data_IF_329537650422
#
_entry.id   IF_329537650422
#
_cell.length_a   1.000
_cell.length_b   1.000
_cell.length_c   1.000
_cell.angle_alpha   90.00
_cell.angle_beta   90.00
_cell.angle_gamma   90.00
#
_symmetry.space_group_name_H-M   'P 1'
#
loop_
_entity.id
_entity.type
_entity.pdbx_description
1 polymer ?
#
# COMPACT_ATOMS: atom_id res chain seq x y z
N UNK A 1 -16.38 -1.83 8.94
CA UNK A 1 -15.95 -2.22 7.07
C UNK A 1 -16.81 -2.39 6.48
N UNK A 2 -16.89 -2.13 5.44
CA UNK A 2 -17.75 -2.53 4.28
C UNK A 2 -17.39 -3.22 3.25
N UNK A 3 -17.40 -4.00 2.52
CA UNK A 3 -17.06 -4.55 1.01
C UNK A 3 -17.16 -3.34 0.54
N UNK A 4 -15.93 -3.13 -0.10
CA UNK A 4 -15.47 -2.14 -1.07
C UNK A 4 -16.65 -2.10 -2.40
N UNK A 5 -17.34 -0.95 -2.75
CA UNK A 5 -18.26 -1.56 -4.09
C UNK A 5 -16.99 -0.84 -5.30
N UNK A 6 -16.19 -1.72 -5.14
CA UNK A 6 -15.01 -1.68 -6.35
C UNK A 6 -16.34 -2.73 -7.59
N UNK A 7 -17.33 -1.71 -7.78
CA UNK A 7 -18.87 -2.23 -8.64
C UNK A 7 -18.44 -2.41 -10.06
N UNK A 8 -17.42 -3.59 -10.48
CA UNK A 8 -17.55 -4.21 -11.42
C UNK A 8 -18.21 -3.99 -12.58
N UNK A 9 -18.60 -3.21 -13.34
CA UNK A 9 -19.65 -2.94 -14.10
C UNK A 9 -19.48 -3.59 -15.49
N UNK A 10 -17.93 -3.70 -16.19
CA UNK A 10 -17.89 -4.83 -17.10
C UNK A 10 -18.55 -6.03 -17.28
N UNK A 11 -18.14 -6.06 -15.80
CA UNK A 11 -18.13 -7.78 -14.99
C UNK A 11 -20.05 -8.18 -14.71
N UNK A 12 -20.50 -7.34 -14.49
CA UNK A 12 -22.06 -6.97 -14.51
C UNK A 12 -22.95 -7.09 -16.24
N UNK A 13 -22.35 -6.66 -17.10
CA UNK A 13 -22.69 -6.41 -18.75
C UNK A 13 -22.17 -7.54 -19.13
N UNK A 14 -21.12 -7.97 -18.89
CA UNK A 14 -20.83 -9.70 -19.46
C UNK A 14 -21.58 -10.49 -19.02
N UNK A 15 -22.10 -10.12 -17.11
CA UNK A 15 -22.68 -11.20 -16.89
C UNK A 15 -24.29 -11.20 -17.67
N UNK A 16 -24.92 -10.12 -18.00
CA UNK A 16 -26.54 -9.72 -18.43
C UNK A 16 -26.34 -10.64 -20.07
N UNK A 17 -25.27 -10.12 -20.75
CA UNK A 17 -24.61 -11.19 -22.17
C UNK A 17 -24.20 -12.36 -22.04
N UNK A 18 -24.40 -13.10 -20.91
CA UNK A 18 -23.90 -14.22 -20.53
C UNK A 18 -22.69 -14.77 -21.19
N UNK A 19 -21.85 -14.12 -21.38
CA UNK A 19 -20.47 -14.13 -21.74
C UNK A 19 -19.14 -14.20 -20.75
N UNK A 20 -18.51 -15.00 -20.19
CA UNK A 20 -17.42 -15.49 -19.36
C UNK A 20 -16.50 -14.13 -19.08
N UNK A 21 -16.66 -13.64 -17.91
CA UNK A 21 -15.30 -12.36 -17.23
C UNK A 21 -14.18 -12.98 -17.60
N UNK A 22 -13.54 -13.36 -18.34
CA UNK A 22 -11.58 -14.02 -18.35
C UNK A 22 -10.78 -12.62 -17.73
N UNK A 23 -10.88 -11.80 -17.76
CA UNK A 23 -10.51 -10.40 -16.79
C UNK A 23 -10.57 -10.60 -15.72
N UNK A 24 -11.31 -11.67 -15.18
CA UNK A 24 -11.60 -11.51 -13.80
C UNK A 24 -10.61 -12.33 -12.85
N UNK A 25 -10.38 -11.97 -11.31
CA UNK A 25 -9.69 -12.65 -10.87
C UNK A 25 -9.77 -12.55 -9.37
N UNK A 26 -9.42 -13.46 -8.81
CA UNK A 26 -10.04 -13.37 -6.74
C UNK A 26 -8.50 -13.57 -6.17
N UNK A 27 -8.36 -12.16 -5.90
CA UNK A 27 -7.72 -11.56 -5.03
C UNK A 27 -7.39 -11.80 -3.60
N UNK A 28 -6.15 -13.02 -2.93
CA UNK A 28 -6.92 -12.93 -1.69
C UNK A 28 -6.35 -11.63 -0.97
N UNK A 29 -6.78 -11.45 0.57
CA UNK A 29 -6.85 -10.79 1.48
C UNK A 29 -7.11 -9.21 0.84
N UNK A 30 -8.57 -9.10 0.65
CA UNK A 30 -9.07 -7.82 -0.08
C UNK A 30 -8.82 -7.16 1.18
N UNK A 31 -8.11 -5.83 0.89
CA UNK A 31 -8.24 -4.87 1.79
C UNK A 31 -9.72 -3.99 2.14
N UNK A 32 -9.79 -3.84 3.37
CA UNK A 32 -11.28 -3.44 4.13
C UNK A 32 -10.85 -1.90 3.80
N UNK A 33 -12.48 -1.62 3.68
CA UNK A 33 -12.89 -0.18 3.72
C UNK A 33 -13.15 -0.09 5.24
N UNK A 34 -12.69 1.54 5.37
CA UNK A 34 -12.98 2.24 6.68
C UNK A 34 -13.58 3.55 6.48
N UNK A 35 -14.76 4.10 7.22
CA UNK A 35 -14.68 5.43 7.12
C UNK A 35 -13.22 6.14 7.73
N UNK A 36 -13.08 7.06 6.87
CA UNK A 36 -11.93 7.62 7.37
C UNK A 36 -12.20 8.68 8.55
N UNK A 37 -11.06 8.97 9.24
CA UNK A 37 -11.02 10.69 9.72
C UNK A 37 -9.97 10.95 10.36
N UNK A 38 -9.80 12.47 10.62
CA UNK A 38 -7.97 12.90 10.75
C UNK A 38 -7.93 12.33 12.11
N UNK A 39 -6.49 11.38 12.35
CA UNK A 39 -5.84 10.90 13.80
C UNK A 39 -5.71 12.18 14.50
N UNK A 40 -6.31 11.46 15.97
CA UNK A 40 -5.90 12.05 17.22
C UNK A 40 -5.74 11.41 18.17
N UNK A 41 -4.21 11.31 18.83
CA UNK A 41 -3.85 10.82 19.96
C UNK A 41 -4.77 10.59 21.35
N UNK A 42 -5.28 11.96 21.45
CA UNK A 42 -6.84 12.15 22.47
C UNK A 42 -7.95 11.45 22.23
N UNK A 43 -8.11 10.66 20.99
CA UNK A 43 -9.47 10.36 20.47
C UNK A 43 -8.91 8.65 20.49
N UNK A 44 -7.58 7.99 20.82
CA UNK A 44 -7.07 7.00 20.11
C UNK A 44 -7.86 5.73 20.37
N UNK A 45 -8.88 5.37 21.73
CA UNK A 45 -9.98 4.78 21.48
C UNK A 45 -11.21 4.73 21.00
N UNK A 46 -11.42 5.55 19.85
CA UNK A 46 -12.13 5.55 18.60
C UNK A 46 -11.60 5.32 17.88
N UNK A 47 -10.62 4.37 17.29
CA UNK A 47 -9.74 4.14 16.12
C UNK A 47 -10.21 2.67 16.55
N UNK A 48 -10.35 2.22 15.03
CA UNK A 48 -10.36 0.52 15.17
C UNK A 48 -9.09 0.37 15.35
N UNK A 49 -8.55 -1.20 15.84
CA UNK A 49 -7.64 -1.92 16.04
C UNK A 49 -6.60 -0.99 17.40
N UNK A 50 -7.12 0.06 17.80
CA UNK A 50 -6.30 1.00 18.92
C UNK A 50 -5.90 0.01 19.99
N UNK A 51 -6.59 -1.12 20.06
CA UNK A 51 -6.11 -1.91 21.39
C UNK A 51 -4.49 -2.68 20.94
N UNK A 52 -3.84 -2.83 19.89
CA UNK A 52 -2.65 -3.44 19.64
C UNK A 52 -1.83 -2.46 18.82
N UNK A 53 -0.89 -1.69 20.18
CA UNK A 53 0.04 -0.41 19.40
C UNK A 53 0.88 -1.28 17.88
N UNK A 54 1.40 -2.72 17.80
CA UNK A 54 2.00 -3.04 16.53
C UNK A 54 1.71 -3.09 15.88
N UNK A 55 0.28 -3.48 15.53
CA UNK A 55 -0.26 -3.38 14.37
C UNK A 55 -1.52 -2.48 13.87
N UNK A 56 -1.48 -1.14 14.83
CA UNK A 56 -2.14 0.05 14.22
C UNK A 56 -2.28 0.69 13.17
N UNK A 57 -0.75 1.06 13.26
CA UNK A 57 -0.58 1.53 11.80
C UNK A 57 0.01 0.68 10.72
N UNK A 58 -0.62 0.90 9.68
CA UNK A 58 0.20 -0.14 8.67
C UNK A 58 2.29 0.45 8.25
N UNK A 59 2.26 -1.00 7.59
CA UNK A 59 3.93 -0.26 7.29
C UNK A 59 4.38 0.62 6.63
N UNK A 60 3.27 1.09 5.60
CA UNK A 60 3.60 2.44 4.53
C UNK A 60 3.38 3.49 5.73
N UNK A 61 2.15 3.53 6.51
CA UNK A 61 1.58 4.66 7.11
C UNK A 61 3.42 5.21 8.34
N UNK A 62 3.79 3.98 8.69
CA UNK A 62 5.30 3.77 9.36
C UNK A 62 6.21 4.50 8.55
N UNK A 63 6.43 4.01 7.72
CA UNK A 63 7.60 4.88 6.68
C UNK A 63 7.28 6.05 6.49
N UNK A 64 6.09 6.89 6.01
CA UNK A 64 5.60 8.10 5.29
C UNK A 64 6.22 8.68 6.64
N UNK A 65 5.34 8.61 7.89
CA UNK A 65 5.84 9.22 9.36
C UNK A 65 7.34 9.46 9.34
N UNK A 66 8.16 8.34 9.81
CA UNK A 66 9.80 8.29 9.97
C UNK A 66 10.02 9.38 8.76
N UNK A 67 10.02 8.88 7.30
CA UNK A 67 10.39 9.82 6.36
C UNK A 67 10.53 11.43 6.97
N UNK A 68 8.91 11.57 7.43
CA UNK A 68 8.57 13.13 7.61
C UNK A 68 9.57 13.41 8.44
N UNK A 69 9.11 12.78 9.60
CA UNK A 69 10.74 12.60 10.83
C UNK A 69 11.67 12.89 10.27
N UNK A 70 12.21 12.47 9.29
CA UNK A 70 13.53 12.24 8.64
C UNK A 70 13.93 13.92 7.86
N UNK A 71 12.52 13.79 7.05
CA UNK A 71 12.84 15.58 6.23
C UNK A 71 13.10 16.71 6.98
N UNK A 72 12.13 16.47 8.41
CA UNK A 72 11.79 17.94 9.22
C UNK A 72 12.79 17.72 9.96
N UNK A 73 13.80 17.01 10.24
CA UNK A 73 14.74 17.16 11.33
C UNK A 73 16.23 17.99 11.24
N UNK A 74 16.49 18.84 11.85
CA UNK A 74 17.33 19.86 11.92
C UNK A 74 18.79 19.37 12.71
N UNK A 75 20.06 19.45 11.62
CA UNK A 75 21.27 18.64 12.54
C UNK A 75 21.95 19.78 12.42
N UNK A 76 21.67 21.25 11.87
CA UNK A 76 22.52 22.10 11.92
C UNK A 76 22.43 23.87 11.82
N UNK A 77 22.60 24.42 11.29
CA UNK A 77 21.84 26.20 11.26
C UNK A 77 20.66 26.20 10.14
N UNK A 78 19.42 26.44 10.46
CA UNK A 78 18.19 26.77 10.03
C UNK A 78 18.44 27.92 8.76
N UNK A 79 19.33 28.79 9.01
CA UNK A 79 19.41 29.60 7.85
C UNK A 79 20.32 29.39 6.93
N UNK A 80 21.08 28.74 6.94
CA UNK A 80 21.74 27.31 5.87
C UNK A 80 21.04 26.26 5.45
N UNK A 81 19.82 26.37 5.45
CA UNK A 81 19.54 25.14 5.27
C UNK A 81 19.57 23.38 5.60
N UNK A 82 20.30 23.76 6.95
CA UNK A 82 20.99 22.13 7.12
C UNK A 82 19.45 21.64 8.47
N UNK A 83 18.42 21.06 7.35
CA UNK A 83 17.51 20.55 7.64
C UNK A 83 17.35 19.41 6.84
N UNK A 84 17.27 18.16 7.36
CA UNK A 84 16.35 16.82 6.28
C UNK A 84 17.63 15.89 6.01
N UNK A 85 16.36 14.80 6.08
CA UNK A 85 17.90 13.85 4.70
C UNK A 85 18.47 13.93 3.44
N UNK A 86 17.31 14.54 2.78
CA UNK A 86 17.58 14.62 1.22
C UNK A 86 18.62 15.28 0.81
N UNK A 87 19.16 16.66 1.85
CA UNK A 87 20.01 17.35 2.32
C UNK A 87 21.49 16.42 2.13
N UNK A 88 21.28 15.79 3.02
CA UNK A 88 22.45 15.13 3.56
C UNK A 88 22.50 13.56 2.36
N UNK A 89 21.57 13.57 1.70
CA UNK A 89 21.89 12.53 0.15
C UNK A 89 22.70 13.56 -0.43
N UNK A 90 21.78 14.43 -0.88
CA UNK A 90 22.77 15.26 -1.86
C UNK A 90 24.16 15.78 -1.71
N UNK A 91 24.32 16.16 -0.52
CA UNK A 91 25.65 16.05 0.14
C UNK A 91 26.70 15.07 0.66
N UNK A 92 26.19 13.12 -0.62
CA UNK A 92 26.92 12.53 0.13
C UNK A 92 27.40 11.78 1.33
N UNK A 93 26.34 12.68 2.45
CA UNK A 93 27.10 12.58 4.10
C UNK A 93 26.30 10.64 4.11
N UNK A 94 24.87 10.52 3.55
CA UNK A 94 24.48 9.19 3.29
C UNK A 94 23.97 8.50 1.35
N UNK A 95 24.50 7.64 1.58
CA UNK A 95 24.44 6.80 0.06
C UNK A 95 22.66 6.56 -0.31
N UNK A 96 22.28 6.41 0.91
CA UNK A 96 20.81 6.01 0.46
C UNK A 96 20.13 5.99 1.34
N UNK A 97 18.49 6.50 0.94
CA UNK A 97 17.27 6.20 2.75
C UNK A 97 16.18 5.23 2.13
N UNK A 98 15.75 4.56 2.47
CA UNK A 98 14.61 3.57 1.74
C UNK A 98 13.98 2.99 2.42
N UNK A 99 12.76 2.73 2.52
CA UNK A 99 11.69 2.03 3.10
C UNK A 99 12.05 0.41 3.07
N UNK A 100 11.87 -0.75 3.81
CA UNK A 100 12.18 -1.84 4.00
C UNK A 100 11.02 -2.84 2.98
N UNK A 101 11.07 -3.60 2.18
CA UNK A 101 9.89 -4.30 1.72
C UNK A 101 9.36 -5.34 2.97
N UNK A 102 8.00 -5.57 2.67
CA UNK A 102 7.85 -6.92 3.60
C UNK A 102 8.15 -7.97 3.07
N UNK A 103 9.32 -8.43 3.52
CA UNK A 103 9.85 -9.93 3.36
C UNK A 103 10.15 -10.54 1.80
N UNK A 104 10.27 -11.97 1.19
CA UNK A 104 10.80 -12.10 0.33
C UNK A 104 9.17 -11.66 -0.64
N UNK A 105 9.52 -12.19 -1.96
CA UNK A 105 8.46 -11.70 -3.33
C UNK A 105 7.85 -13.18 -3.86
N UNK A 106 9.17 -13.95 -3.38
CA UNK A 106 8.60 -15.53 -3.61
C UNK A 106 7.33 -16.30 -3.28
N UNK A 107 6.54 -16.73 -3.83
CA UNK A 107 6.00 -17.45 -3.41
C UNK A 107 6.35 -18.84 -2.36
N UNK A 108 6.35 -19.21 -1.29
CA UNK A 108 6.74 -20.51 -0.46
C UNK A 108 5.96 -21.86 -0.99
N UNK A 109 6.56 -22.98 -1.54
CA UNK A 109 6.42 -24.13 -1.59
C UNK A 109 4.82 -24.53 -1.46
N UNK A 110 4.67 -24.24 -0.17
CA UNK A 110 3.69 -24.56 0.29
C UNK A 110 2.67 -23.66 1.23
N UNK A 111 1.39 -22.56 1.03
CA UNK A 111 1.19 -21.72 1.45
C UNK A 111 -0.06 -22.03 1.22
N UNK A 112 -1.09 -21.30 2.00
CA UNK A 112 -2.71 -20.55 1.92
C UNK A 112 -2.74 -19.43 0.99
N UNK A 113 -3.67 -19.09 0.47
CA UNK A 113 -3.72 -17.89 -0.16
C UNK A 113 -3.94 -16.55 0.80
N UNK A 114 -4.34 -16.87 1.88
CA UNK A 114 -4.68 -16.00 3.22
C UNK A 114 -3.32 -15.95 3.61
N UNK A 115 -2.85 -16.39 3.85
CA UNK A 115 -1.02 -16.34 4.81
C UNK A 115 -0.17 -15.62 4.08
N UNK A 116 -0.50 -15.04 2.48
CA UNK A 116 0.76 -14.47 1.70
C UNK A 116 0.82 -13.05 1.82
N UNK A 117 1.81 -12.85 2.16
CA UNK A 117 2.44 -10.81 2.58
C UNK A 117 1.49 -9.96 1.45
N UNK A 118 1.38 -9.10 1.37
CA UNK A 118 1.47 -7.96 0.45
C UNK A 118 2.53 -7.95 -0.42
N UNK A 119 3.34 -8.51 -0.38
CA UNK A 119 4.46 -8.22 -1.60
C UNK A 119 4.04 -9.73 -2.40
N UNK A 120 3.96 -10.57 -2.26
CA UNK A 120 3.61 -11.69 -2.63
C UNK A 120 2.34 -11.85 -3.09
N UNK A 121 1.06 -11.28 -2.78
CA UNK A 121 0.07 -10.74 -3.43
C UNK A 121 0.49 -10.01 -4.74
N UNK A 122 1.03 -8.96 -4.32
CA UNK A 122 1.21 -8.21 -5.46
C UNK A 122 1.96 -8.79 -6.99
N UNK A 123 2.88 -9.56 -6.39
CA UNK A 123 3.93 -10.31 -7.39
C UNK A 123 3.07 -11.24 -8.06
N UNK A 124 2.07 -12.34 -7.17
CA UNK A 124 1.75 -13.68 -7.57
C UNK A 124 0.16 -12.82 -8.56
N UNK A 125 -0.51 -11.85 -8.16
CA UNK A 125 -1.80 -11.57 -8.94
C UNK A 125 -1.54 -10.50 -9.67
N UNK A 126 -0.40 -9.82 -10.06
CA UNK A 126 -0.27 -8.70 -10.70
C UNK A 126 0.61 -7.99 -11.79
N UNK A 127 2.13 -7.79 -10.53
CA UNK A 127 3.26 -7.72 -11.37
C UNK A 127 3.81 -8.36 -12.27
N UNK A 128 3.14 -9.86 -13.21
CA UNK A 128 3.67 -10.39 -14.41
C UNK A 128 3.33 -10.68 -15.31
N UNK A 129 3.77 -10.87 -16.43
CA UNK A 129 3.95 -10.64 -17.86
C UNK A 129 2.58 -11.41 -18.22
N UNK A 130 2.36 -12.94 -17.55
CA UNK A 130 0.58 -13.47 -17.93
C UNK A 130 -0.58 -13.24 -17.47
N UNK A 131 -0.49 -11.54 -16.28
CA UNK A 131 -1.58 -11.12 -15.66
C UNK A 131 -1.63 -10.09 -16.94
N UNK A 132 -1.11 -9.29 -17.71
CA UNK A 132 -1.58 -8.14 -18.32
C UNK A 132 -2.98 -7.54 -18.91
N UNK A 133 -3.94 -8.53 -18.96
CA UNK A 133 -5.07 -8.77 -19.26
C UNK A 133 -6.02 -8.52 -17.94
N UNK A 134 -5.90 -8.64 -16.87
CA UNK A 134 -6.61 -9.37 -15.59
C UNK A 134 -7.01 -7.59 -15.12
N UNK A 135 -8.13 -7.94 -14.56
CA UNK A 135 -8.20 -6.08 -13.63
C UNK A 135 -7.07 -5.89 -12.95
N UNK A 136 -6.94 -4.57 -12.78
CA UNK A 136 -5.49 -4.01 -11.59
C UNK A 136 -6.22 -4.25 -10.27
N UNK A 137 -5.44 -4.91 -9.33
CA UNK A 137 -6.08 -5.07 -7.79
C UNK A 137 -5.76 -3.43 -7.31
N UNK A 138 -6.15 -2.62 -7.49
CA UNK A 138 -6.07 -1.63 -7.33
C UNK A 138 -5.84 -1.01 -5.76
N UNK A 139 -6.71 -1.71 -5.02
CA UNK A 139 -6.87 -1.12 -3.51
C UNK A 139 -5.40 -2.41 -2.67
N UNK A 140 -4.94 -3.43 -3.46
CA UNK A 140 -3.74 -3.58 -3.09
C UNK A 140 -2.28 -3.10 -3.31
N UNK A 141 -2.82 -2.06 -4.63
CA UNK A 141 -1.51 -1.42 -5.15
C UNK A 141 -1.23 -0.11 -4.02
N UNK A 142 -2.81 0.22 -3.64
CA UNK A 142 -3.01 1.43 -2.77
C UNK A 142 -2.19 1.18 -1.42
N UNK A 143 -2.93 -0.02 -1.01
CA UNK A 143 -2.34 -0.38 0.50
C UNK A 143 -0.91 -0.50 0.53
N UNK A 144 -0.12 -1.24 -0.01
CA UNK A 144 1.48 -1.21 -0.36
C UNK A 144 2.61 -0.31 -0.60
N UNK A 145 2.08 0.40 -1.62
CA UNK A 145 2.76 1.70 -2.28
C UNK A 145 2.38 2.64 -2.07
N UNK A 146 0.66 3.20 -1.15
CA UNK A 146 0.02 4.27 -0.84
C UNK A 146 -0.35 4.81 -2.28
N UNK A 147 -1.12 6.06 -1.74
CA UNK A 147 -2.48 6.50 -2.71
C UNK A 147 -1.33 7.14 -3.91
N UNK A 148 -0.03 7.97 -3.85
CA UNK A 148 0.20 8.08 -5.29
C UNK A 148 0.62 7.40 -6.32
N UNK A 149 1.26 6.50 -5.88
CA UNK A 149 1.30 5.27 -6.48
C UNK A 149 -0.21 4.08 -7.65
N UNK A 150 -1.21 4.01 -6.28
CA UNK A 150 -2.21 3.62 -6.65
C UNK A 150 -3.37 4.44 -7.02
N UNK A 151 -3.18 5.55 -7.60
CA UNK A 151 -3.46 6.75 -8.32
C UNK A 151 -3.23 6.88 -9.99
N UNK A 152 -1.61 6.65 -9.44
CA UNK A 152 -0.81 6.47 -11.08
C UNK A 152 -1.48 4.72 -12.00
N UNK A 153 -1.57 3.76 -11.32
CA UNK A 153 -2.32 2.62 -11.79
C UNK A 153 -3.55 2.50 -12.09
N UNK A 154 -4.70 3.26 -11.12
CA UNK A 154 -6.11 3.68 -11.45
C UNK A 154 -5.95 4.30 -12.98
N UNK A 155 -5.36 5.44 -13.16
CA UNK A 155 -5.58 6.35 -14.41
C UNK A 155 -4.72 5.44 -15.64
N UNK A 156 -3.64 4.33 -15.84
CA UNK A 156 -3.33 3.84 -16.67
C UNK A 156 -3.94 2.77 -17.21
#
# INVERSE_FOLDING_TARGET
>A
AHSHPADNWSGKVLKSLHIPNVMEQRVPNQPLDYYTCPFRKSKLSKFLGSDDQDTYFSSTQRHQVAYEILATQVYGKRKRAEVGIDRLLEEEVYSGAFPLHEGPYELPKDYQPEDLNARQILNAYWAKWGLWYKYQPLDHIREYYGEKIGLYFAWL
#
